data_IF_533040448138
#
_entry.id   IF_533040448138
#
_cell.length_a   1.000
_cell.length_b   1.000
_cell.length_c   1.000
_cell.angle_alpha   90.00
_cell.angle_beta   90.00
_cell.angle_gamma   90.00
#
_symmetry.space_group_name_H-M   'P 1'
#
loop_
_entity.id
_entity.type
_entity.pdbx_description
1 polymer ?
#
# COMPACT_ATOMS: atom_id res chain seq x y z
N UNK A 1 -13.32 -36.22 3.79
CA UNK A 1 -14.28 -35.02 3.49
C UNK A 1 -13.59 -33.91 3.79
N UNK A 2 -12.99 -33.85 5.29
CA UNK A 2 -12.24 -32.91 6.14
C UNK A 2 -11.02 -32.74 5.35
N UNK A 3 -9.86 -34.02 4.92
CA UNK A 3 -8.91 -33.82 4.27
C UNK A 3 -8.97 -32.71 2.51
N UNK A 4 -9.70 -32.83 2.23
CA UNK A 4 -10.37 -31.97 0.71
C UNK A 4 -10.71 -30.64 1.29
N UNK A 5 -11.35 -30.33 2.15
CA UNK A 5 -11.51 -28.90 2.51
C UNK A 5 -10.02 -28.47 2.88
N UNK A 6 -9.43 -29.08 3.98
CA UNK A 6 -8.31 -28.90 4.11
C UNK A 6 -7.06 -28.58 3.22
N UNK A 7 -7.12 -29.01 2.34
CA UNK A 7 -5.89 -29.12 0.86
C UNK A 7 -6.56 -27.65 0.35
N UNK A 8 -7.72 -27.53 -0.05
CA UNK A 8 -8.65 -26.83 -0.55
C UNK A 8 -7.77 -25.37 -0.01
N UNK A 9 -8.02 -25.17 1.36
CA UNK A 9 -7.51 -24.06 1.95
C UNK A 9 -6.02 -23.50 2.07
N UNK A 10 -5.14 -24.87 1.95
CA UNK A 10 -4.11 -24.74 1.75
C UNK A 10 -3.89 -24.06 0.09
N UNK A 11 -4.33 -24.81 -0.68
CA UNK A 11 -4.37 -24.24 -2.13
C UNK A 11 -4.83 -22.86 -1.65
N UNK A 12 -5.66 -22.70 -1.38
CA UNK A 12 -6.28 -21.25 -1.26
C UNK A 12 -4.91 -20.10 -1.09
N UNK A 13 -4.59 -20.72 0.26
CA UNK A 13 -3.24 -19.38 0.93
C UNK A 13 -2.16 -19.46 -0.56
N UNK A 14 -1.67 -20.28 -1.21
CA UNK A 14 -0.79 -20.05 -2.18
C UNK A 14 -1.13 -19.82 -3.62
N UNK A 15 -2.37 -19.35 -3.87
CA UNK A 15 -3.23 -18.85 -5.60
C UNK A 15 -3.41 -17.43 -5.53
N UNK A 16 -2.45 -16.90 -6.77
CA UNK A 16 -2.93 -15.84 -7.74
C UNK A 16 -4.45 -15.28 -7.40
N UNK A 17 -4.80 -14.52 -7.34
CA UNK A 17 -5.81 -13.76 -7.38
C UNK A 17 -7.02 -13.99 -8.81
N UNK A 18 -6.33 -14.73 -9.81
CA UNK A 18 -7.13 -15.51 -11.23
C UNK A 18 -8.14 -16.74 -10.03
N UNK A 19 -7.40 -16.97 -9.29
CA UNK A 19 -8.40 -18.07 -8.57
C UNK A 19 -9.53 -18.19 -7.63
N UNK A 20 -9.96 -16.46 -7.05
CA UNK A 20 -11.07 -16.35 -6.66
C UNK A 20 -12.53 -16.69 -7.16
N UNK A 21 -12.32 -16.74 -8.63
CA UNK A 21 -14.05 -17.13 -9.03
C UNK A 21 -14.04 -18.23 -8.91
N UNK A 22 -12.87 -19.33 -9.37
CA UNK A 22 -12.42 -20.64 -9.67
C UNK A 22 -13.41 -21.11 -7.72
N UNK A 23 -12.32 -20.84 -7.07
CA UNK A 23 -12.54 -20.95 -6.15
C UNK A 23 -13.79 -20.57 -5.25
N UNK A 24 -14.41 -19.85 -5.57
CA UNK A 24 -15.84 -19.73 -4.93
C UNK A 24 -16.66 -20.60 -5.63
N UNK A 25 -16.84 -20.45 -6.70
CA UNK A 25 -17.69 -21.80 -7.28
C UNK A 25 -17.39 -23.19 -6.82
N UNK A 26 -15.81 -23.60 -6.64
CA UNK A 26 -15.54 -24.84 -5.81
C UNK A 26 -15.94 -24.99 -4.90
N UNK A 27 -15.79 -23.92 -3.89
CA UNK A 27 -16.38 -23.58 -2.42
C UNK A 27 -17.96 -24.24 -2.30
N UNK A 28 -19.03 -23.24 -3.25
CA UNK A 28 -20.31 -23.48 -3.61
C UNK A 28 -20.71 -25.07 -3.71
N UNK A 29 -19.70 -25.57 -4.54
CA UNK A 29 -20.01 -26.91 -4.58
C UNK A 29 -19.59 -28.25 -3.57
N UNK A 30 -18.69 -27.58 -2.49
CA UNK A 30 -18.41 -28.51 -1.53
C UNK A 30 -19.54 -28.34 -0.71
N UNK A 31 -19.97 -27.33 -0.62
CA UNK A 31 -21.56 -26.75 0.49
C UNK A 31 -22.42 -27.58 0.03
N UNK A 32 -22.74 -27.42 -1.29
CA UNK A 32 -23.91 -28.16 -1.91
C UNK A 32 -23.81 -29.78 -1.69
N UNK A 33 -22.76 -30.39 -1.64
CA UNK A 33 -22.40 -31.53 -1.43
C UNK A 33 -22.41 -32.33 0.17
N UNK A 34 -22.04 -31.25 0.66
CA UNK A 34 -22.14 -30.88 2.18
C UNK A 34 -23.63 -31.41 2.64
N UNK A 35 -24.29 -30.55 2.45
CA UNK A 35 -25.62 -30.40 2.11
C UNK A 35 -26.42 -32.05 2.37
N UNK A 36 -26.14 -31.81 0.50
CA UNK A 36 -26.53 -33.48 -0.31
C UNK A 36 -26.72 -34.89 1.17
N UNK A 37 -25.07 -34.77 1.52
CA UNK A 37 -24.55 -35.59 2.30
C UNK A 37 -25.31 -36.14 3.41
N UNK A 38 -25.55 -35.15 4.20
CA UNK A 38 -26.40 -35.05 5.20
C UNK A 38 -28.13 -35.18 5.29
N UNK A 39 -28.43 -34.94 3.86
CA UNK A 39 -29.96 -35.15 3.80
C UNK A 39 -29.96 -36.66 3.60
N UNK A 40 -29.07 -37.24 2.86
CA UNK A 40 -28.53 -38.73 2.68
C UNK A 40 -28.65 -39.47 4.07
N UNK A 41 -27.89 -39.41 4.89
CA UNK A 41 -27.29 -39.35 6.45
C UNK A 41 -29.03 -39.56 7.47
N UNK A 42 -29.24 -38.20 6.68
CA UNK A 42 -30.77 -37.78 8.04
C UNK A 42 -31.66 -38.96 7.30
N UNK A 43 -31.63 -39.33 5.89
CA UNK A 43 -32.88 -40.34 5.35
C UNK A 43 -32.60 -41.69 5.75
N UNK A 44 -31.46 -42.26 5.68
CA UNK A 44 -30.63 -43.00 6.06
C UNK A 44 -30.54 -43.71 7.69
N UNK A 45 -31.30 -42.69 8.97
CA UNK A 45 -32.07 -42.88 9.89
C UNK A 45 -30.18 -43.43 10.76
N UNK A 46 -29.29 -42.84 10.37
CA UNK A 46 -27.79 -42.73 10.82
C UNK A 46 -27.51 -41.64 11.95
N UNK A 47 -28.60 -40.87 12.77
CA UNK A 47 -27.84 -39.90 13.33
C UNK A 47 -26.87 -39.13 13.96
N UNK A 48 -26.33 -40.05 14.89
CA UNK A 48 -25.22 -40.30 14.98
C UNK A 48 -24.06 -39.96 14.47
N UNK A 49 -23.58 -40.22 12.87
CA UNK A 49 -23.00 -40.39 11.84
C UNK A 49 -23.30 -39.05 11.28
N UNK A 50 -24.69 -38.14 11.66
CA UNK A 50 -25.00 -36.72 10.69
C UNK A 50 -24.37 -35.74 11.68
N UNK A 51 -24.48 -36.11 12.95
CA UNK A 51 -23.96 -35.15 14.24
C UNK A 51 -22.36 -35.01 14.25
N UNK A 52 -21.88 -36.34 14.02
CA UNK A 52 -20.59 -36.43 14.15
C UNK A 52 -19.65 -35.16 12.57
N UNK A 53 -20.35 -35.81 11.56
CA UNK A 53 -20.16 -35.28 10.38
C UNK A 53 -20.78 -33.77 10.48
N UNK A 54 -21.52 -32.85 10.83
CA UNK A 54 -21.61 -31.96 10.97
C UNK A 54 -20.69 -30.95 12.16
N UNK A 55 -20.31 -31.92 13.13
CA UNK A 55 -19.14 -31.15 13.87
C UNK A 55 -18.13 -31.35 13.42
N UNK A 56 -17.49 -31.87 13.03
CA UNK A 56 -16.59 -32.25 12.25
C UNK A 56 -16.37 -30.95 11.07
N UNK A 57 -17.37 -30.71 10.05
CA UNK A 57 -17.35 -29.55 8.99
C UNK A 57 -17.45 -28.20 9.62
N UNK A 58 -18.04 -28.33 11.05
CA UNK A 58 -18.22 -26.96 11.58
C UNK A 58 -16.86 -26.80 12.01
N UNK A 59 -16.01 -27.66 12.74
CA UNK A 59 -14.65 -27.26 13.56
C UNK A 59 -13.38 -26.95 12.35
N UNK A 60 -13.60 -27.81 10.81
CA UNK A 60 -13.00 -27.33 10.35
C UNK A 60 -12.88 -26.08 10.10
N UNK A 61 -14.23 -25.49 9.62
CA UNK A 61 -14.64 -23.88 9.39
C UNK A 61 -14.14 -23.01 10.31
N UNK A 62 -14.14 -23.64 11.26
CA UNK A 62 -13.69 -22.21 12.58
C UNK A 62 -11.92 -22.87 12.34
N UNK A 63 -11.63 -23.44 12.26
CA UNK A 63 -10.11 -23.20 12.36
C UNK A 63 -9.53 -22.64 10.72
N UNK A 64 -9.83 -23.27 9.18
CA UNK A 64 -9.83 -22.87 8.59
C UNK A 64 -10.29 -21.05 7.44
N UNK A 65 -11.22 -21.09 8.07
CA UNK A 65 -11.83 -19.62 7.98
C UNK A 65 -10.76 -18.23 8.27
N UNK A 66 -10.55 -18.26 9.90
CA UNK A 66 -9.77 -17.38 10.01
C UNK A 66 -8.05 -17.30 9.36
N UNK A 67 -7.47 -18.46 9.19
CA UNK A 67 -6.84 -18.94 8.48
C UNK A 67 -6.67 -18.37 7.17
N UNK A 68 -7.67 -18.64 6.30
CA UNK A 68 -8.00 -17.90 4.78
C UNK A 68 -8.47 -16.71 4.63
N UNK A 69 -8.84 -15.72 5.81
CA UNK A 69 -9.13 -14.13 6.06
C UNK A 69 -7.77 -13.86 6.19
N UNK A 70 -6.46 -14.30 6.83
CA UNK A 70 -5.67 -13.66 7.32
C UNK A 70 -4.71 -13.76 6.26
N UNK A 71 -4.91 -15.19 5.05
CA UNK A 71 -4.24 -15.52 3.79
C UNK A 71 -4.70 -14.27 3.04
N UNK A 72 -6.28 -13.62 2.73
CA UNK A 72 -6.32 -12.88 2.27
C UNK A 72 -6.37 -11.35 2.36
N UNK A 73 -6.17 -11.00 3.29
CA UNK A 73 -5.95 -9.80 3.95
C UNK A 73 -4.12 -9.57 3.62
N UNK A 74 -3.37 -10.73 3.99
CA UNK A 74 -1.69 -10.34 3.92
C UNK A 74 -1.52 -10.77 2.49
N UNK A 75 -1.83 -11.32 1.67
CA UNK A 75 -1.37 -11.83 0.49
C UNK A 75 -0.87 -10.66 -0.32
N UNK A 76 0.12 -10.99 -1.34
CA UNK A 76 1.02 -9.74 -1.98
C UNK A 76 -0.05 -9.63 -3.12
N UNK A 77 0.17 -8.16 -3.35
CA UNK A 77 -1.27 -7.53 -4.28
C UNK A 77 -0.07 -7.90 -5.42
N UNK A 78 0.80 -7.64 -5.83
CA UNK A 78 1.23 -8.18 -6.98
C UNK A 78 1.71 -6.63 -7.80
N UNK A 79 1.67 -5.62 -7.08
CA UNK A 79 1.39 -4.24 -7.78
C UNK A 79 2.94 -3.79 -8.25
N UNK A 80 3.84 -4.39 -7.47
CA UNK A 80 5.48 -4.44 -8.12
C UNK A 80 5.99 -4.42 -8.35
N UNK A 81 5.62 -6.27 -8.71
CA UNK A 81 5.92 -7.33 -10.04
C UNK A 81 5.33 -6.72 -11.51
N UNK A 82 4.01 -6.03 -11.15
CA UNK A 82 3.78 -5.71 -12.52
C UNK A 82 3.59 -4.04 -13.08
N UNK A 83 4.62 -3.65 -11.89
CA UNK A 83 5.32 -1.80 -12.01
C UNK A 83 6.67 -2.25 -12.10
N UNK A 84 7.44 -2.62 -13.13
CA UNK A 84 9.09 -2.34 -13.14
C UNK A 84 9.63 -1.43 -13.57
N UNK A 85 11.05 -1.09 -12.96
CA UNK A 85 11.27 0.06 -13.58
C UNK A 85 11.77 0.49 -14.91
N UNK A 86 11.16 1.51 -15.49
CA UNK A 86 11.69 1.67 -16.62
C UNK A 86 13.31 1.71 -17.38
N UNK A 87 13.74 0.73 -18.21
CA UNK A 87 15.21 1.39 -18.55
C UNK A 87 15.56 2.77 -18.86
N UNK A 88 16.58 3.68 -18.14
CA UNK A 88 16.45 4.63 -18.83
C UNK A 88 16.03 5.85 -18.26
N UNK A 89 15.20 5.54 -17.18
CA UNK A 89 14.86 6.42 -16.32
C UNK A 89 15.75 6.74 -15.22
N UNK A 90 16.18 7.84 -14.64
CA UNK A 90 16.88 8.77 -13.91
C UNK A 90 15.71 8.38 -12.47
N UNK A 91 16.18 7.82 -11.51
CA UNK A 91 15.06 8.24 -10.47
C UNK A 91 16.49 8.23 -9.05
N UNK A 92 15.72 8.65 -7.97
CA UNK A 92 16.40 8.90 -6.20
C UNK A 92 16.47 7.48 -5.89
N UNK A 93 17.32 7.55 -4.51
CA UNK A 93 16.70 6.42 -3.66
C UNK A 93 16.21 7.23 -2.24
N UNK A 94 15.44 6.57 -1.64
CA UNK A 94 14.67 7.34 -0.69
C UNK A 94 16.50 6.95 0.77
N UNK A 95 16.57 7.99 1.43
CA UNK A 95 18.08 8.25 2.16
C UNK A 95 17.25 7.31 3.22
N UNK A 96 18.51 6.29 3.54
CA UNK A 96 17.96 5.31 4.84
C UNK A 96 18.09 6.48 6.12
N UNK A 97 17.31 6.48 7.06
CA UNK A 97 16.94 7.42 8.41
C UNK A 97 17.90 7.15 9.46
N UNK A 98 18.60 5.80 9.47
CA UNK A 98 19.36 5.18 10.72
C UNK A 98 21.37 5.63 10.14
N UNK A 99 21.30 5.58 8.45
CA UNK A 99 22.75 5.62 8.09
C UNK A 99 23.14 7.35 8.04
N UNK A 100 22.06 7.99 7.78
CA UNK A 100 22.64 9.37 7.61
C UNK A 100 22.55 9.70 8.73
N UNK A 101 23.59 10.18 9.59
CA UNK A 101 23.89 10.79 10.75
C UNK A 101 23.81 12.09 10.40
N UNK A 102 23.72 12.43 9.43
CA UNK A 102 24.05 13.76 9.28
C UNK A 102 22.75 14.76 8.69
N UNK A 103 21.98 15.19 9.97
CA UNK A 103 21.12 15.96 9.28
C UNK A 103 21.43 17.50 8.94
N UNK A 104 22.68 17.91 9.58
CA UNK A 104 23.71 19.19 9.26
C UNK A 104 23.71 18.93 7.49
N UNK A 105 24.00 17.46 7.38
CA UNK A 105 24.96 18.08 5.55
C UNK A 105 23.56 18.21 4.77
N UNK A 106 22.17 17.40 5.14
CA UNK A 106 21.12 17.60 4.64
C UNK A 106 20.39 18.95 4.28
N UNK A 107 20.99 19.89 5.31
CA UNK A 107 20.51 21.09 5.30
C UNK A 107 21.67 22.20 4.82
N UNK A 108 22.91 21.73 4.77
CA UNK A 108 23.87 22.41 4.14
C UNK A 108 23.43 22.33 2.19
N UNK A 109 23.02 20.91 1.84
CA UNK A 109 22.82 20.26 0.37
C UNK A 109 21.61 21.12 0.25
N UNK A 110 20.47 21.20 1.09
CA UNK A 110 19.03 22.23 0.44
C UNK A 110 19.66 23.52 0.37
N UNK A 111 20.29 24.13 1.13
CA UNK A 111 20.59 25.78 1.57
C UNK A 111 21.31 25.82 -0.22
N UNK A 112 22.75 24.59 -0.52
CA UNK A 112 23.24 25.05 -1.78
C UNK A 112 22.45 24.72 -2.89
N UNK A 113 21.50 23.70 -3.01
CA UNK A 113 20.63 23.42 -3.82
C UNK A 113 19.64 24.29 -4.07
N UNK A 114 19.29 25.40 -3.19
CA UNK A 114 18.42 26.33 -3.22
C UNK A 114 18.80 28.06 -3.58
N UNK A 115 20.26 27.79 -4.09
CA UNK A 115 20.96 29.02 -4.89
C UNK A 115 20.33 28.99 -5.43
N UNK A 116 20.27 27.34 -6.78
CA UNK A 116 20.35 27.78 -7.92
C UNK A 116 19.00 27.23 -8.69
N UNK A 117 17.97 26.61 -7.59
CA UNK A 117 16.32 26.46 -8.12
C UNK A 117 15.46 26.83 -6.83
N UNK A 118 15.65 27.47 -6.09
CA UNK A 118 14.68 27.54 -4.63
C UNK A 118 13.85 26.67 -4.37
N UNK A 119 14.28 25.27 -4.66
CA UNK A 119 13.50 24.24 -3.86
C UNK A 119 14.23 23.00 -3.42
N UNK A 120 14.14 22.32 -3.04
CA UNK A 120 14.84 21.46 -2.52
C UNK A 120 13.41 20.08 -1.96
N UNK A 121 13.39 18.64 -2.61
CA UNK A 121 12.83 17.86 -1.62
C UNK A 121 13.22 16.40 -1.24
N UNK A 122 13.65 15.73 -0.78
CA UNK A 122 13.76 14.91 0.15
C UNK A 122 13.24 13.61 0.95
N UNK A 123 13.28 12.50 0.22
CA UNK A 123 12.35 11.61 0.77
C UNK A 123 13.86 10.47 1.57
N UNK A 124 13.03 9.64 3.31
CA UNK A 124 13.97 8.90 3.83
C UNK A 124 12.72 7.62 3.99
N UNK A 125 13.69 6.33 4.04
CA UNK A 125 12.50 5.60 4.31
C UNK A 125 13.47 4.87 5.65
N UNK A 126 12.36 4.43 6.46
CA UNK A 126 12.96 3.61 7.93
C UNK A 126 13.31 2.40 7.25
N UNK A 127 14.16 1.64 8.30
CA UNK A 127 14.82 0.72 7.78
C UNK A 127 13.89 -0.83 8.03
N UNK A 128 13.37 -0.37 9.06
CA UNK A 128 11.69 -1.93 8.86
C UNK A 128 10.26 -1.37 8.50
N UNK A 129 10.50 -0.12 7.73
CA UNK A 129 9.01 0.11 7.60
C UNK A 129 9.05 0.42 6.23
N UNK A 130 9.04 -0.82 5.36
CA UNK A 130 8.79 -0.42 4.19
C UNK A 130 6.93 0.19 3.83
N UNK A 131 7.29 0.42 2.20
CA UNK A 131 6.23 1.57 1.82
C UNK A 131 5.71 2.71 3.14
N UNK A 132 6.73 3.11 3.79
CA UNK A 132 6.01 3.77 4.84
C UNK A 132 7.77 5.18 4.78
N UNK A 133 7.48 6.47 4.49
CA UNK A 133 8.35 7.22 3.69
C UNK A 133 7.90 8.68 5.13
N UNK A 134 9.26 9.09 4.92
CA UNK A 134 9.48 10.57 5.46
C UNK A 134 9.66 11.70 4.37
N UNK A 135 9.97 12.87 4.43
CA UNK A 135 9.50 13.79 3.25
C UNK A 135 10.48 15.25 4.61
N UNK A 136 11.67 15.86 3.68
CA UNK A 136 11.82 17.05 4.21
C UNK A 136 11.48 17.92 2.69
N UNK A 137 11.23 19.44 3.06
CA UNK A 137 10.82 20.21 1.73
C UNK A 137 10.73 21.67 2.56
N UNK A 138 11.78 22.33 1.23
CA UNK A 138 12.31 23.41 1.49
C UNK A 138 11.98 24.57 -0.11
N UNK A 139 11.43 25.47 0.76
CA UNK A 139 10.63 26.72 -0.66
C UNK A 139 11.07 27.88 -0.40
N UNK A 140 10.93 28.80 -1.48
CA UNK A 140 10.59 30.35 -1.60
C UNK A 140 9.74 30.47 -2.26
N UNK A 141 9.24 31.28 -0.70
CA UNK A 141 8.02 32.05 -1.10
C UNK A 141 6.39 31.48 -1.22
N UNK A 142 6.06 30.73 -0.24
CA UNK A 142 4.73 30.18 -0.16
C UNK A 142 3.54 31.30 0.20
N UNK A 143 2.33 31.22 -0.18
CA UNK A 143 1.40 31.87 0.61
C UNK A 143 0.62 31.19 1.59
N UNK A 144 -0.36 31.45 2.55
CA UNK A 144 -0.87 30.87 3.38
C UNK A 144 -1.78 30.11 2.47
N UNK A 145 -1.61 28.01 3.37
CA UNK A 145 -2.32 27.00 2.38
C UNK A 145 -1.83 25.96 2.93
N UNK A 146 -1.91 24.95 2.13
CA UNK A 146 -1.53 23.63 2.26
C UNK A 146 -0.64 22.60 1.73
N UNK A 147 0.45 22.68 1.52
CA UNK A 147 1.08 21.61 1.41
C UNK A 147 0.78 20.30 0.99
N UNK A 148 1.00 19.30 -0.06
CA UNK A 148 0.23 18.00 0.21
C UNK A 148 1.26 17.41 -0.97
N UNK A 149 1.05 15.79 -0.98
CA UNK A 149 2.26 14.77 -1.94
C UNK A 149 1.13 14.34 -3.20
N UNK A 150 1.36 14.64 -4.29
CA UNK A 150 0.15 13.31 -5.34
C UNK A 150 1.74 12.50 -5.65
N UNK A 151 1.36 10.95 -5.68
CA UNK A 151 2.08 9.93 -6.25
C UNK A 151 1.92 9.17 -6.81
N UNK A 152 2.37 9.11 -8.50
CA UNK A 152 1.70 8.35 -9.16
C UNK A 152 3.07 7.23 -9.57
N UNK A 153 2.57 5.88 -10.03
CA UNK A 153 3.77 5.61 -10.63
C UNK A 153 3.71 5.57 -11.65
N UNK A 154 4.98 5.37 -12.62
CA UNK A 154 5.69 6.03 -13.51
C UNK A 154 5.43 5.16 -15.00
N UNK A 155 5.04 3.57 -14.92
CA UNK A 155 4.62 3.01 -16.53
C UNK A 155 3.20 3.42 -17.10
N UNK A 156 1.92 3.68 -15.77
CA UNK A 156 0.85 3.72 -16.09
C UNK A 156 0.31 4.62 -15.78
N UNK A 157 1.02 5.28 -15.29
CA UNK A 157 0.57 6.87 -14.19
C UNK A 157 -0.59 6.73 -13.15
N UNK A 158 -0.77 6.03 -12.39
CA UNK A 158 -1.68 5.08 -11.34
C UNK A 158 -1.93 5.79 -10.26
N UNK A 159 -2.19 6.43 -9.74
CA UNK A 159 -1.97 7.18 -8.34
C UNK A 159 -2.25 6.33 -7.45
N UNK A 160 -1.01 6.84 -6.66
CA UNK A 160 -0.84 5.88 -5.39
C UNK A 160 -1.63 6.72 -4.00
N UNK A 161 -2.02 5.58 -3.16
CA UNK A 161 -2.55 6.04 -2.18
C UNK A 161 -1.57 6.30 -0.67
N UNK A 162 -2.47 6.80 0.24
CA UNK A 162 -1.78 6.42 1.52
C UNK A 162 -2.70 5.16 2.18
N UNK A 163 -3.94 4.97 2.44
CA UNK A 163 -4.03 3.79 2.50
C UNK A 163 -5.95 2.83 1.84
N UNK A 164 -6.07 1.86 2.09
CA UNK A 164 -6.92 1.64 1.50
C UNK A 164 -8.26 1.99 1.11
N UNK A 165 -8.38 2.99 2.25
CA UNK A 165 -9.81 3.76 1.83
C UNK A 165 -9.65 5.20 0.61
N UNK A 166 -8.66 5.50 1.26
CA UNK A 166 -8.10 6.37 -0.26
C UNK A 166 -7.73 5.59 -1.49
N UNK A 167 -7.34 4.55 -1.54
CA UNK A 167 -7.68 3.49 -2.83
C UNK A 167 -8.80 3.55 -3.63
N UNK A 168 -9.76 3.20 -2.63
CA UNK A 168 -10.75 2.99 -2.77
C UNK A 168 -12.14 4.37 -3.05
N UNK A 169 -11.92 5.57 -2.72
CA UNK A 169 -11.90 6.72 -3.09
C UNK A 169 -11.55 7.45 -3.92
N UNK A 170 -10.34 6.86 -4.83
CA UNK A 170 -9.62 7.34 -5.85
C UNK A 170 -9.19 8.16 -5.36
N UNK A 171 -8.30 8.81 -4.25
CA UNK A 171 -8.25 10.10 -3.28
C UNK A 171 -6.25 9.81 -3.48
N UNK A 172 -5.72 10.88 -3.88
CA UNK A 172 -4.06 10.53 -4.05
C UNK A 172 -3.49 11.88 -3.54
N UNK A 173 -4.28 12.42 -2.92
CA UNK A 173 -3.68 13.49 -1.88
C UNK A 173 -3.24 13.16 -0.19
N UNK A 174 -1.83 13.05 -0.69
CA UNK A 174 -1.06 12.29 1.20
C UNK A 174 -0.43 13.55 1.33
N UNK A 175 -0.12 12.91 2.74
CA UNK A 175 0.60 13.86 3.23
C UNK A 175 -0.14 15.09 4.03
N UNK A 176 -1.03 16.02 4.38
CA UNK A 176 -1.46 17.03 4.20
C UNK A 176 -0.70 18.04 5.51
N UNK A 177 -0.05 19.13 4.92
CA UNK A 177 0.50 20.16 6.03
C UNK A 177 0.17 21.23 5.84
N UNK A 178 -0.59 21.84 6.63
CA UNK A 178 -1.03 23.09 6.76
C UNK A 178 0.24 24.39 6.98
N UNK A 179 0.33 25.58 6.12
CA UNK A 179 1.37 26.58 6.29
C UNK A 179 1.05 27.63 6.22
N UNK A 180 1.69 28.52 6.65
CA UNK A 180 1.89 30.43 6.74
C UNK A 180 2.12 30.60 5.89
N UNK A 181 2.25 32.23 4.99
CA UNK A 181 3.14 32.42 4.47
C UNK A 181 4.11 32.38 4.78
N UNK A 182 5.09 32.77 3.84
CA UNK A 182 6.35 33.06 4.02
C UNK A 182 7.30 33.38 2.63
N UNK A 183 7.85 34.56 2.66
CA UNK A 183 8.60 34.80 1.33
C UNK A 183 9.70 34.79 1.47
N UNK A 184 10.73 33.73 2.35
CA UNK A 184 11.77 33.20 2.60
C UNK A 184 11.96 31.99 2.14
N UNK A 185 13.30 31.51 1.99
CA UNK A 185 13.44 29.95 1.24
C UNK A 185 13.78 29.64 3.19
N UNK A 186 13.10 28.49 3.43
CA UNK A 186 12.99 27.97 4.33
C UNK A 186 12.24 26.96 4.80
N UNK A 187 11.97 25.49 5.29
CA UNK A 187 11.35 24.24 5.24
C UNK A 187 9.76 24.32 5.65
N UNK A 188 9.43 23.97 5.36
CA UNK A 188 8.15 23.92 5.58
C UNK A 188 7.63 22.54 5.98
N UNK A 189 8.31 21.44 5.48
CA UNK A 189 7.97 20.26 5.83
C UNK A 189 9.38 20.08 6.59
N UNK A 190 8.97 18.95 7.71
CA UNK A 190 10.23 18.37 8.39
C UNK A 190 9.88 17.07 8.54
N UNK A 191 10.54 15.78 7.81
CA UNK A 191 10.16 14.85 8.55
C UNK A 191 9.08 13.62 8.44
N UNK A 192 8.02 14.61 7.47
CA UNK A 192 6.59 14.35 8.15
C UNK A 192 6.29 12.72 7.01
N UNK A 193 5.71 11.91 7.88
CA UNK A 193 5.26 10.38 7.18
C UNK A 193 4.33 10.81 6.56
N UNK A 194 4.57 9.82 5.39
CA UNK A 194 3.26 9.14 4.61
C UNK A 194 3.59 7.57 4.12
N UNK A 195 2.71 7.30 3.76
CA UNK A 195 2.62 5.49 3.47
C UNK A 195 2.42 5.65 1.93
N UNK A 196 2.97 5.07 1.19
CA UNK A 196 2.43 4.44 -0.55
C UNK A 196 2.02 2.86 0.00
N UNK A 197 0.51 2.76 -0.17
CA UNK A 197 -0.25 1.78 0.01
C UNK A 197 0.22 0.37 -0.81
N UNK A 198 0.07 0.88 -2.22
CA UNK A 198 0.34 -0.01 -3.59
C UNK A 198 1.61 -0.67 -2.98
N UNK A 199 1.59 -2.33 -3.51
CA UNK A 199 2.89 -3.12 -3.65
C UNK A 199 3.34 -3.62 -2.00
N UNK A 200 4.31 -4.33 -2.17
CA UNK A 200 4.52 -5.58 -1.16
C UNK A 200 6.18 -5.26 -0.96
N UNK A 201 6.58 -5.70 0.29
CA UNK A 201 8.10 -5.93 0.59
C UNK A 201 8.50 -6.44 -0.14
N UNK A 202 9.67 -5.72 -0.93
CA UNK A 202 11.17 -6.19 -1.62
C UNK A 202 10.70 -6.25 -3.14
N UNK A 203 9.19 -5.64 -3.32
CA UNK A 203 9.23 -5.69 -4.68
C UNK A 203 8.77 -3.85 -5.42
N UNK A 204 10.18 -3.56 -5.90
CA UNK A 204 10.41 -2.37 -6.01
C UNK A 204 10.00 -1.70 -7.46
N UNK A 205 9.46 -1.29 -7.56
CA UNK A 205 8.83 0.25 -8.57
C UNK A 205 9.20 1.33 -8.52
N UNK A 206 8.83 2.51 -10.13
CA UNK A 206 9.33 3.63 -9.90
C UNK A 206 8.02 4.69 -9.47
N UNK A 207 8.10 5.61 -8.58
CA UNK A 207 7.33 6.46 -8.60
C UNK A 207 7.50 8.04 -9.12
N UNK A 208 6.63 8.68 -9.32
CA UNK A 208 6.79 10.23 -9.55
C UNK A 208 6.07 11.17 -8.45
N UNK A 209 7.38 11.54 -7.72
CA UNK A 209 6.13 12.01 -6.02
C UNK A 209 6.39 13.83 -6.30
N UNK A 210 5.21 14.52 -6.30
CA UNK A 210 4.77 16.10 -6.43
C UNK A 210 4.54 16.48 -5.48
N UNK A 211 5.03 17.40 -5.02
CA UNK A 211 4.59 18.36 -3.56
C UNK A 211 4.16 19.42 -4.70
N UNK A 212 2.54 19.42 -4.06
CA UNK A 212 1.76 20.70 -4.41
C UNK A 212 1.29 21.51 -3.12
N UNK A 213 1.08 22.79 -4.04
CA UNK A 213 0.53 23.23 -3.08
C UNK A 213 -1.22 24.27 -3.38
N UNK A 214 -1.82 24.31 -2.52
CA UNK A 214 -3.10 24.80 -2.15
C UNK A 214 -3.01 26.38 -1.30
N UNK A 215 -3.26 27.23 -2.12
CA UNK A 215 -3.25 28.65 -1.44
C UNK A 215 -5.11 28.72 -0.62
N UNK A 216 -4.69 28.93 0.66
CA UNK A 216 -6.16 29.39 1.36
C UNK A 216 -6.74 30.46 1.00
N UNK A 217 -6.65 31.70 0.44
CA UNK A 217 -7.84 32.42 -0.19
C UNK A 217 -8.52 32.09 -1.56
N UNK A 218 -7.68 31.07 -2.64
CA UNK A 218 -8.30 31.13 -3.79
C UNK A 218 -8.24 29.46 -4.23
N UNK A 219 -8.07 28.56 -3.38
CA UNK A 219 -7.95 27.45 -3.82
C UNK A 219 -7.17 26.87 -4.64
N UNK A 220 -6.28 27.93 -5.55
CA UNK A 220 -5.40 27.64 -6.32
C UNK A 220 -4.43 26.54 -6.43
N UNK A 221 -4.43 25.38 -7.26
CA UNK A 221 -3.27 24.43 -7.14
C UNK A 221 -1.84 24.68 -7.68
N UNK A 222 -1.27 24.72 -6.92
CA UNK A 222 0.49 24.98 -7.86
C UNK A 222 1.02 23.76 -7.65
N UNK A 223 1.21 22.83 -8.85
CA UNK A 223 2.88 21.93 -8.45
C UNK A 223 4.56 23.07 -8.50
N UNK A 224 4.96 22.35 -6.97
CA UNK A 224 5.88 23.13 -6.94
C UNK A 224 7.37 22.61 -7.21
N UNK A 225 7.21 21.11 -7.15
CA UNK A 225 8.37 20.43 -7.86
C UNK A 225 7.56 18.82 -7.77
N UNK A 226 8.74 18.08 -8.46
CA UNK A 226 8.19 16.73 -8.26
C UNK A 226 10.00 15.66 -8.77
N UNK A 227 9.89 14.40 -8.09
CA UNK A 227 10.88 13.63 -8.27
C UNK A 227 10.67 12.34 -8.53
N UNK A 228 11.38 11.43 -9.08
CA UNK A 228 11.14 9.97 -9.13
C UNK A 228 12.09 9.66 -8.42
N UNK A 229 11.58 8.56 -7.42
CA UNK A 229 11.98 7.73 -6.17
C UNK A 229 12.09 5.94 -6.59
N UNK A 230 12.67 5.02 -6.49
CA UNK A 230 12.51 3.89 -6.18
C UNK A 230 11.65 3.09 -5.01
N UNK A 231 10.51 2.86 -5.46
CA UNK A 231 9.38 2.86 -3.98
C UNK A 231 9.53 1.28 -3.78
N UNK A 232 8.63 0.92 -2.60
CA UNK A 232 7.88 -0.16 -2.25
C UNK A 232 6.33 0.11 -1.82
N UNK A 233 5.50 -0.65 -1.54
CA UNK A 233 4.52 -0.55 -0.65
C UNK A 233 4.69 -1.05 0.60
N UNK A 234 3.77 -0.68 1.51
CA UNK A 234 3.19 -0.79 2.30
C UNK A 234 3.00 -2.68 3.03
N UNK A 235 4.04 -3.42 3.08
CA UNK A 235 3.32 -4.86 3.57
C UNK A 235 2.22 -5.07 4.24
N UNK A 236 1.38 -5.26 3.54
CA UNK A 236 0.03 -6.42 4.20
C UNK A 236 1.01 -7.75 4.94
#
# INVERSE_FOLDING_TARGET
MGACLLILSICFFFAPSFVEEIFSIVLLLVIVALVASWVFLIRDKRGKTVLLSVAMSIGVLVVTGPISMIGAMNGPDGFGRDHTIPEGIEYNIPLNNQQDRTYQNVLEEATVDSLDRNTYLQIWEGEFEGGIYQYDFYYTGLAKGVIFLRCYEITQNEPLSENMVDKKSNISECSKVPIEKSDEFKQYVKKKRFTIYEGDWGDYYAARIEVWHREAATGKETKLTEKIYRVRGWMR
#
